data_IF_918315742818
#
_entry.id   IF_918315742818
#
_cell.length_a   1.000
_cell.length_b   1.000
_cell.length_c   1.000
_cell.angle_alpha   90.00
_cell.angle_beta   90.00
_cell.angle_gamma   90.00
#
_symmetry.space_group_name_H-M   'P 1'
#
loop_
_entity.id
_entity.type
_entity.pdbx_description
1 polymer ?
#
# COMPACT_ATOMS: atom_id res chain seq x y z
N UNK A 1 2.75 -5.84 -4.44
CA UNK A 1 2.25 -6.85 -3.24
C UNK A 1 3.67 -7.14 -2.40
N UNK A 2 4.02 -7.43 -1.30
CA UNK A 2 4.67 -8.53 -0.79
C UNK A 2 4.30 -9.69 -0.65
N UNK A 3 5.25 -10.68 -0.51
CA UNK A 3 5.02 -12.24 -0.47
C UNK A 3 4.49 -12.20 1.19
N UNK A 4 3.94 -11.17 1.90
CA UNK A 4 2.95 -11.50 3.58
C UNK A 4 1.84 -11.10 2.64
N UNK A 5 1.63 -9.85 2.28
CA UNK A 5 0.12 -9.68 1.86
C UNK A 5 -0.36 -10.66 0.80
N UNK A 6 0.48 -11.23 -0.58
CA UNK A 6 -0.49 -12.17 -0.95
C UNK A 6 -1.19 -13.75 -0.41
N UNK A 7 -0.13 -13.71 0.69
CA UNK A 7 -0.82 -15.11 1.57
C UNK A 7 -1.96 -14.39 3.15
N UNK A 8 -1.64 -13.15 3.07
CA UNK A 8 -2.47 -12.31 4.38
C UNK A 8 -2.21 -12.74 5.83
N UNK A 9 -0.43 -12.86 5.57
CA UNK A 9 0.24 -12.54 6.71
C UNK A 9 1.07 -11.26 7.34
N UNK A 10 1.03 -11.24 8.91
CA UNK A 10 2.04 -10.16 8.58
C UNK A 10 3.80 -10.03 8.58
N UNK A 11 3.99 -8.98 7.84
CA UNK A 11 4.84 -8.76 7.40
C UNK A 11 6.33 -8.40 9.02
N UNK A 12 7.71 -8.37 8.68
CA UNK A 12 8.49 -7.99 9.48
C UNK A 12 8.30 -5.63 9.31
N UNK A 13 8.66 -5.96 10.46
CA UNK A 13 8.93 -6.10 12.10
C UNK A 13 7.81 -6.54 12.59
N UNK A 14 6.79 -6.66 12.45
CA UNK A 14 5.66 -7.08 13.36
C UNK A 14 5.54 -8.59 13.33
N UNK A 15 6.23 -9.24 13.31
CA UNK A 15 6.49 -10.90 12.86
C UNK A 15 6.85 -11.77 14.23
N UNK A 16 5.58 -12.17 15.24
CA UNK A 16 5.94 -12.97 15.86
C UNK A 16 6.30 -14.02 15.65
N UNK A 17 7.03 -14.98 15.19
CA UNK A 17 7.45 -15.96 14.58
C UNK A 17 6.72 -16.95 14.09
N UNK A 18 6.33 -16.35 12.69
CA UNK A 18 5.65 -17.72 12.24
C UNK A 18 5.54 -18.93 12.34
N UNK A 19 5.40 -19.64 12.40
CA UNK A 19 5.59 -21.20 11.77
C UNK A 19 5.14 -21.79 10.59
N UNK A 20 5.74 -22.40 10.14
CA UNK A 20 5.55 -23.27 9.08
C UNK A 20 3.92 -24.13 8.78
N UNK A 21 3.44 -24.31 9.98
CA UNK A 21 1.76 -24.66 9.93
C UNK A 21 1.00 -23.65 9.86
N UNK A 22 1.22 -22.14 9.94
CA UNK A 22 0.85 -20.99 10.01
C UNK A 22 0.67 -20.35 8.33
N UNK A 23 1.73 -20.44 7.89
CA UNK A 23 2.49 -20.02 6.27
C UNK A 23 1.59 -21.36 6.02
N UNK A 24 1.43 -22.56 5.88
CA UNK A 24 0.62 -23.84 4.99
C UNK A 24 -0.65 -23.34 5.01
N UNK A 25 -1.43 -22.94 6.35
CA UNK A 25 -2.66 -22.72 6.35
C UNK A 25 -3.28 -21.26 5.55
N UNK A 26 -2.13 -20.79 5.51
CA UNK A 26 -2.59 -19.37 5.10
C UNK A 26 -2.12 -19.38 3.24
N UNK A 27 -1.38 -20.39 2.92
CA UNK A 27 -1.36 -20.56 1.39
C UNK A 27 -2.75 -21.44 0.89
N UNK A 28 -3.39 -22.39 1.76
CA UNK A 28 -4.46 -23.18 1.61
C UNK A 28 -5.81 -22.31 1.77
N UNK A 29 -5.59 -21.27 2.68
CA UNK A 29 -6.55 -20.30 2.17
C UNK A 29 -6.81 -19.59 1.01
N UNK A 30 -5.57 -19.04 0.87
CA UNK A 30 -5.31 -18.31 -0.37
C UNK A 30 -5.27 -18.70 -1.75
N UNK A 31 -4.98 -20.17 -2.09
CA UNK A 31 -5.69 -20.68 -3.12
C UNK A 31 -7.29 -20.83 -3.20
N UNK A 32 -7.92 -20.85 -1.84
CA UNK A 32 -9.74 -21.18 -1.89
C UNK A 32 -10.25 -19.60 -1.70
N UNK A 33 -9.45 -18.27 -1.80
CA UNK A 33 -10.00 -17.27 -2.36
C UNK A 33 -9.90 -17.07 -3.76
N UNK A 34 -8.65 -17.77 -4.35
CA UNK A 34 -8.77 -17.50 -5.74
C UNK A 34 -8.82 -18.88 -6.58
N UNK A 35 -10.11 -19.17 -6.40
CA UNK A 35 -10.64 -20.84 -6.82
C UNK A 35 -11.59 -20.53 -8.34
N UNK A 36 -11.26 -20.50 -9.11
CA UNK A 36 -11.79 -20.14 -10.42
C UNK A 36 -13.24 -20.44 -9.83
N UNK A 37 -14.04 -21.54 -9.27
CA UNK A 37 -15.61 -21.76 -8.93
C UNK A 37 -16.14 -20.24 -8.27
N UNK A 38 -15.77 -19.25 -7.58
CA UNK A 38 -15.52 -18.21 -6.87
C UNK A 38 -15.43 -17.23 -7.48
N UNK A 39 -14.87 -17.17 -8.86
CA UNK A 39 -14.31 -15.93 -9.28
C UNK A 39 -14.48 -15.98 -10.61
N UNK A 40 -16.03 -16.76 -10.87
CA UNK A 40 -16.93 -16.62 -12.67
C UNK A 40 -16.72 -15.52 -12.88
N UNK A 41 -16.19 -14.30 -12.51
CA UNK A 41 -16.65 -12.94 -12.95
C UNK A 41 -15.02 -12.29 -13.35
N UNK A 42 -13.96 -12.88 -13.11
CA UNK A 42 -12.57 -12.22 -13.08
C UNK A 42 -11.77 -13.02 -14.46
N UNK A 43 -11.37 -12.28 -15.39
CA UNK A 43 -11.11 -13.03 -16.32
C UNK A 43 -9.56 -13.62 -15.93
N UNK A 44 -9.58 -15.23 -16.60
CA UNK A 44 -8.52 -16.10 -16.26
C UNK A 44 -6.94 -15.73 -16.20
N UNK A 45 -6.69 -14.46 -16.98
CA UNK A 45 -5.54 -14.38 -17.08
C UNK A 45 -4.52 -13.33 -15.62
N UNK A 46 -6.10 -12.81 -14.45
CA UNK A 46 -5.39 -12.08 -13.66
C UNK A 46 -5.40 -13.48 -12.14
N UNK A 47 -6.53 -14.45 -12.73
CA UNK A 47 -6.47 -15.63 -11.80
C UNK A 47 -5.40 -16.82 -11.92
N UNK A 48 -4.42 -16.49 -13.06
CA UNK A 48 -3.16 -17.54 -13.29
C UNK A 48 -2.15 -16.83 -13.04
N UNK A 49 -1.86 -15.29 -12.95
CA UNK A 49 -0.78 -14.61 -11.93
C UNK A 49 -1.34 -14.58 -11.00
N UNK A 50 -2.31 -14.69 -10.12
CA UNK A 50 -2.31 -14.33 -9.34
C UNK A 50 -1.77 -16.05 -8.43
N UNK A 51 -2.74 -16.94 -9.08
CA UNK A 51 -1.85 -18.47 -8.10
C UNK A 51 -0.26 -18.52 -8.28
N UNK A 52 0.24 -18.10 -9.47
CA UNK A 52 2.06 -17.89 -9.88
C UNK A 52 2.69 -16.84 -8.37
N UNK A 53 1.61 -16.48 -8.14
CA UNK A 53 2.41 -15.17 -6.88
C UNK A 53 2.20 -15.71 -5.59
N UNK A 54 1.11 -16.55 -5.40
CA UNK A 54 0.61 -17.09 -4.24
C UNK A 54 1.73 -18.93 -4.08
N UNK A 55 2.36 -19.45 -4.98
CA UNK A 55 3.06 -20.35 -5.56
C UNK A 55 4.56 -19.77 -4.99
N UNK A 56 4.81 -18.51 -5.86
CA UNK A 56 6.46 -18.05 -4.89
C UNK A 56 6.01 -17.83 -3.77
N UNK A 57 5.64 -16.67 -3.33
CA UNK A 57 5.16 -16.59 -1.72
C UNK A 57 5.64 -17.71 -0.75
N UNK A 58 4.58 -18.95 -1.39
CA UNK A 58 4.75 -20.26 0.12
C UNK A 58 6.33 -20.19 -0.31
N UNK A 59 6.61 -20.57 -1.88
CA UNK A 59 8.12 -21.58 -1.86
C UNK A 59 9.29 -20.35 -1.04
N UNK A 60 9.11 -19.13 -1.12
CA UNK A 60 9.84 -18.07 0.20
C UNK A 60 10.00 -18.36 1.01
N UNK A 61 8.34 -18.03 1.88
CA UNK A 61 8.07 -18.08 3.06
C UNK A 61 8.18 -19.19 3.95
N UNK A 62 8.05 -20.59 3.16
CA UNK A 62 8.11 -21.99 3.78
C UNK A 62 9.41 -22.39 4.18
N UNK A 63 10.58 -21.96 3.63
CA UNK A 63 12.23 -22.30 3.61
C UNK A 63 12.84 -21.19 4.74
N UNK A 64 12.93 -21.62 5.80
CA UNK A 64 13.95 -20.33 6.94
C UNK A 64 14.76 -19.86 6.18
N UNK A 65 15.83 -20.10 5.79
CA UNK A 65 16.82 -19.57 4.93
C UNK A 65 16.28 -18.50 4.24
N UNK A 66 15.22 -19.15 3.20
CA UNK A 66 15.06 -17.80 1.93
C UNK A 66 14.02 -16.76 2.84
N UNK A 67 12.87 -17.34 3.61
CA UNK A 67 12.17 -15.96 4.29
C UNK A 67 12.96 -15.47 4.50
N UNK A 68 14.58 -15.95 5.79
CA UNK A 68 15.54 -14.78 6.22
C UNK A 68 16.25 -13.88 5.34
N UNK A 69 16.52 -14.34 4.26
CA UNK A 69 17.04 -13.49 2.97
C UNK A 69 16.13 -12.63 2.66
N UNK A 70 14.72 -12.66 2.12
CA UNK A 70 13.68 -12.29 1.38
C UNK A 70 13.37 -11.26 2.38
N UNK A 71 13.72 -10.92 3.91
CA UNK A 71 13.21 -10.28 5.01
C UNK A 71 14.51 -9.25 5.46
N UNK A 72 15.39 -10.09 5.07
CA UNK A 72 16.47 -8.92 4.80
C UNK A 72 16.81 -8.10 3.87
N UNK A 73 15.84 -8.32 2.69
CA UNK A 73 15.56 -7.53 1.11
C UNK A 73 14.75 -6.34 1.48
N UNK A 74 13.28 -7.13 2.35
CA UNK A 74 12.36 -6.08 2.72
C UNK A 74 12.47 -4.94 3.75
N UNK A 75 13.51 -5.13 4.22
CA UNK A 75 14.06 -4.39 5.73
C UNK A 75 15.30 -3.50 5.05
N UNK A 76 15.65 -3.39 3.46
CA UNK A 76 16.97 -2.88 3.24
C UNK A 76 16.30 -0.90 2.60
N UNK A 77 17.01 -0.30 3.24
CA UNK A 77 16.31 0.82 3.05
C UNK A 77 16.41 1.14 1.43
N UNK A 78 17.58 0.52 0.97
CA UNK A 78 16.99 1.11 -0.57
C UNK A 78 16.68 0.78 -1.79
N UNK A 79 16.09 -0.34 -1.15
CA UNK A 79 14.73 -1.33 -1.65
C UNK A 79 14.11 -0.72 -1.43
N UNK A 80 13.64 0.12 0.39
CA UNK A 80 12.64 0.94 0.45
C UNK A 80 12.84 2.11 -0.81
N UNK A 81 13.72 2.94 -0.97
CA UNK A 81 13.81 3.79 -1.92
C UNK A 81 13.69 4.00 -2.85
N UNK A 82 14.58 2.65 -3.10
CA UNK A 82 13.60 2.14 -5.12
C UNK A 82 12.53 2.55 -5.06
N UNK A 83 11.59 1.52 -4.57
CA UNK A 83 10.44 1.34 -4.51
C UNK A 83 9.64 2.71 -4.42
N UNK A 84 9.97 3.80 -3.41
CA UNK A 84 9.39 4.89 -3.79
C UNK A 84 9.70 5.42 -4.71
N UNK A 85 10.80 5.55 -5.15
CA UNK A 85 11.19 6.57 -6.53
C UNK A 85 10.61 5.68 -7.96
N UNK A 86 10.46 4.56 -7.40
CA UNK A 86 9.17 3.88 -9.06
C UNK A 86 7.87 4.15 -8.67
N UNK A 87 7.43 4.12 -7.26
CA UNK A 87 6.17 5.20 -7.27
C UNK A 87 5.56 6.28 -7.64
N UNK A 88 7.09 7.29 -7.21
CA UNK A 88 6.68 8.73 -7.25
C UNK A 88 6.65 8.72 -9.24
N UNK A 89 7.76 8.22 -9.67
CA UNK A 89 8.16 8.24 -11.58
C UNK A 89 6.51 7.78 -11.62
N UNK A 90 5.80 6.89 -11.03
CA UNK A 90 4.75 6.62 -12.31
C UNK A 90 3.26 7.16 -11.59
N UNK A 91 3.64 7.48 -10.68
CA UNK A 91 2.13 8.62 -10.05
C UNK A 91 1.92 9.61 -10.91
N UNK A 92 0.61 9.84 -11.25
CA UNK A 92 0.04 10.93 -11.45
C UNK A 92 0.31 11.83 -10.41
N UNK A 93 0.27 12.82 -10.98
CA UNK A 93 0.69 14.26 -10.39
C UNK A 93 -0.63 14.77 -10.68
N UNK A 94 -1.26 15.40 -9.16
CA UNK A 94 -2.65 15.82 -9.38
C UNK A 94 -2.29 16.97 -8.04
N UNK A 95 -3.04 18.21 -8.75
CA UNK A 95 -3.22 19.89 -7.62
C UNK A 95 -4.10 19.38 -6.45
N UNK A 96 -3.72 19.62 -5.31
CA UNK A 96 -4.34 20.01 -4.05
C UNK A 96 -5.86 20.91 -4.33
N UNK A 97 -5.93 21.45 -4.89
CA UNK A 97 -7.23 22.44 -5.42
C UNK A 97 -7.89 21.96 -5.31
N UNK A 98 -7.42 20.17 -6.67
CA UNK A 98 -8.56 19.55 -7.04
C UNK A 98 -9.51 18.77 -5.88
N UNK A 99 -8.99 18.51 -4.50
CA UNK A 99 -9.49 17.68 -3.94
C UNK A 99 -10.47 18.46 -2.80
N UNK A 100 -11.92 17.65 -2.73
CA UNK A 100 -12.75 18.17 -1.82
C UNK A 100 -12.24 18.21 -0.55
N UNK A 101 -12.73 19.30 0.24
CA UNK A 101 -12.55 19.87 1.59
C UNK A 101 -13.36 19.03 2.75
N UNK A 102 -13.00 18.20 3.56
CA UNK A 102 -13.76 17.92 4.61
C UNK A 102 -13.34 18.05 5.86
N UNK A 103 -14.33 17.07 6.81
CA UNK A 103 -13.65 17.19 8.41
C UNK A 103 -13.62 15.52 8.93
N UNK A 104 -13.03 14.87 9.52
CA UNK A 104 -12.69 13.73 9.62
C UNK A 104 -12.43 13.55 11.47
N UNK A 105 -13.02 12.88 11.48
CA UNK A 105 -13.20 12.15 13.26
C UNK A 105 -11.83 11.12 13.15
N UNK A 106 -10.65 11.31 14.10
CA UNK A 106 -9.34 10.65 14.20
C UNK A 106 -9.27 9.45 15.18
N UNK A 107 -10.07 10.24 16.45
CA UNK A 107 -10.32 9.65 17.84
C UNK A 107 -11.57 9.80 18.18
N UNK A 108 -11.46 9.04 19.66
CA UNK A 108 -13.02 8.58 20.30
C UNK A 108 -13.19 9.55 20.85
N UNK A 109 -12.32 10.65 21.01
CA UNK A 109 -12.71 11.87 21.50
C UNK A 109 -13.02 13.33 20.88
N UNK A 110 -13.49 12.62 19.61
CA UNK A 110 -13.96 13.74 18.20
C UNK A 110 -13.54 15.06 17.91
N UNK A 111 -11.88 15.08 18.05
CA UNK A 111 -11.05 15.91 17.29
C UNK A 111 -11.50 15.83 16.29
N UNK A 112 -12.57 16.81 15.18
CA UNK A 112 -12.64 16.86 14.56
C UNK A 112 -11.46 17.90 13.27
N UNK A 113 -10.75 17.09 12.70
CA UNK A 113 -9.93 17.35 11.53
C UNK A 113 -10.18 17.92 10.54
N UNK A 114 -9.71 18.68 10.22
CA UNK A 114 -10.05 19.40 8.63
C UNK A 114 -8.94 18.20 7.65
N UNK A 115 -9.33 17.51 6.63
CA UNK A 115 -8.69 17.07 5.52
C UNK A 115 -9.34 17.09 3.90
N UNK A 116 -8.36 16.94 3.14
CA UNK A 116 -8.73 17.00 1.62
C UNK A 116 -8.70 15.36 1.08
N UNK A 117 -9.95 15.33 0.19
CA UNK A 117 -10.05 14.24 -0.09
C UNK A 117 -10.74 14.22 -1.56
N UNK A 118 -10.11 12.87 -2.21
CA UNK A 118 -10.51 12.42 -3.60
C UNK A 118 -10.77 10.93 -3.72
N UNK A 119 -11.80 11.01 -4.96
CA UNK A 119 -12.12 9.77 -5.36
C UNK A 119 -11.18 8.93 -6.24
N UNK A 120 -10.93 8.09 -6.06
CA UNK A 120 -10.36 6.54 -6.99
C UNK A 120 -11.23 6.07 -8.03
N UNK A 121 -10.23 6.23 -9.24
CA UNK A 121 -11.59 4.77 -10.58
C UNK A 121 -11.27 4.04 -10.00
N UNK A 122 -11.39 3.20 -8.93
CA UNK A 122 -11.87 2.09 -8.58
C UNK A 122 -13.10 2.31 -7.84
N UNK A 123 -13.77 3.56 -7.43
CA UNK A 123 -15.11 3.45 -7.17
C UNK A 123 -14.93 4.19 -5.79
N UNK A 124 -13.43 4.00 -4.88
CA UNK A 124 -13.83 4.32 -3.16
C UNK A 124 -14.13 6.27 -3.39
N UNK A 125 -14.57 6.31 -3.07
CA UNK A 125 -15.07 7.82 -2.82
C UNK A 125 -14.19 9.01 -1.77
N UNK A 126 -14.04 8.53 -0.65
CA UNK A 126 -12.93 9.04 0.42
C UNK A 126 -11.71 8.09 -0.09
N UNK A 127 -11.01 7.70 -0.90
CA UNK A 127 -10.02 7.31 -1.68
C UNK A 127 -8.63 7.76 -1.65
N UNK A 128 -8.40 8.95 -1.45
CA UNK A 128 -7.20 9.64 -1.12
C UNK A 128 -7.44 10.61 -0.12
N UNK A 129 -6.70 10.32 1.32
CA UNK A 129 -7.25 11.17 2.15
C UNK A 129 -5.91 12.00 2.53
N UNK A 130 -5.93 13.37 2.97
CA UNK A 130 -4.47 14.16 3.32
C UNK A 130 -5.32 15.10 4.90
N UNK A 131 -3.87 15.13 5.70
CA UNK A 131 -4.24 16.24 6.70
C UNK A 131 -3.69 17.13 6.45
N UNK A 132 -3.23 18.18 7.44
CA UNK A 132 -2.37 19.74 7.46
C UNK A 132 -1.61 18.70 7.64
N UNK A 133 -1.47 17.96 8.78
CA UNK A 133 0.02 17.38 9.55
C UNK A 133 0.88 17.11 8.39
N UNK A 134 0.29 16.12 6.95
CA UNK A 134 0.99 15.62 6.23
C UNK A 134 1.25 16.96 5.38
N UNK A 135 0.50 17.91 5.46
CA UNK A 135 1.03 18.44 4.39
C UNK A 135 2.50 19.68 4.96
N UNK A 136 2.14 19.55 6.16
CA UNK A 136 3.23 20.33 6.84
C UNK A 136 4.39 19.77 7.22
N UNK A 137 4.12 18.47 7.33
CA UNK A 137 5.81 17.57 7.33
C UNK A 137 6.52 17.46 6.20
N UNK A 138 5.22 17.39 4.93
CA UNK A 138 6.28 17.53 3.38
C UNK A 138 6.61 18.61 3.13
N UNK A 139 6.24 20.12 3.32
CA UNK A 139 6.57 21.25 3.16
C UNK A 139 7.60 21.35 3.85
N UNK A 140 8.22 20.89 5.38
CA UNK A 140 8.96 20.87 5.93
C UNK A 140 10.30 20.49 6.06
N UNK A 141 10.06 19.88 4.59
CA UNK A 141 11.66 19.06 4.05
C UNK A 141 12.19 19.97 2.30
N UNK A 142 11.83 20.71 2.38
CA UNK A 142 11.61 21.57 1.24
C UNK A 142 12.09 23.22 1.16
N UNK A 143 13.15 23.63 0.55
CA UNK A 143 14.00 24.94 0.77
C UNK A 143 12.80 25.88 0.40
N UNK A 144 12.26 26.62 1.17
CA UNK A 144 11.63 27.88 0.74
C UNK A 144 11.79 28.51 -0.37
N UNK A 145 12.29 28.58 -0.80
CA UNK A 145 12.96 28.99 -2.24
C UNK A 145 11.88 28.30 -3.48
N UNK A 146 11.63 27.02 -2.94
CA UNK A 146 11.11 26.70 -4.33
C UNK A 146 9.61 26.43 -4.16
N UNK A 147 8.87 27.01 -3.29
CA UNK A 147 7.64 27.13 -3.10
C UNK A 147 6.62 26.35 -3.49
N UNK A 148 6.36 25.18 -4.01
CA UNK A 148 5.44 24.01 -4.50
C UNK A 148 6.47 23.14 -3.73
N UNK A 149 4.93 22.03 -3.03
CA UNK A 149 5.69 21.04 -2.16
C UNK A 149 4.56 19.96 -2.72
N UNK A 150 5.34 18.61 -2.25
CA UNK A 150 4.37 17.18 -3.22
C UNK A 150 4.52 16.38 -1.95
N UNK A 151 3.19 15.48 -1.82
CA UNK A 151 2.89 14.31 -1.30
C UNK A 151 2.55 13.24 -1.96
N UNK A 152 3.40 12.05 -1.34
CA UNK A 152 2.42 10.85 -1.89
C UNK A 152 1.65 10.07 -0.90
N UNK A 153 0.54 9.71 -2.04
CA UNK A 153 -0.72 9.33 -1.15
C UNK A 153 -1.17 8.59 -2.14
N UNK A 154 -1.26 6.90 -1.23
CA UNK A 154 -1.95 5.68 -1.43
C UNK A 154 -3.28 5.79 -1.60
N UNK A 155 -4.27 4.93 -2.43
CA UNK A 155 -6.20 4.68 -2.02
C UNK A 155 -5.91 3.95 -1.20
N UNK A 156 -7.16 4.17 -0.52
CA UNK A 156 -7.51 3.17 0.77
C UNK A 156 -8.11 2.09 0.35
N UNK A 157 -8.19 1.59 -0.75
CA UNK A 157 -9.34 0.72 -1.29
C UNK A 157 -7.69 -0.28 -2.66
N UNK A 158 -7.30 0.38 -3.38
CA UNK A 158 -6.33 0.03 -4.20
C UNK A 158 -4.77 0.00 -3.97
N UNK A 159 -4.14 -0.33 -5.03
CA UNK A 159 -2.62 0.21 -5.02
C UNK A 159 -2.16 0.83 -5.68
N UNK A 160 -3.01 1.97 -6.16
CA UNK A 160 -2.81 2.93 -7.14
C UNK A 160 -2.06 4.03 -6.13
N UNK A 161 -1.28 4.76 -6.53
CA UNK A 161 -0.67 6.07 -5.87
C UNK A 161 -0.23 7.26 -6.71
N UNK A 162 -0.98 8.55 -6.06
CA UNK A 162 -0.58 9.55 -6.48
C UNK A 162 0.31 11.11 -5.77
N UNK A 163 0.89 11.84 -6.49
CA UNK A 163 1.38 12.89 -6.24
C UNK A 163 0.52 13.91 -6.13
N UNK A 164 0.20 14.55 -5.08
CA UNK A 164 -0.38 15.95 -4.59
C UNK A 164 0.22 16.95 -4.67
N UNK A 165 0.12 17.89 -5.45
CA UNK A 165 1.03 19.15 -5.48
C UNK A 165 0.38 20.24 -4.78
N UNK A 166 0.97 21.05 -4.34
CA UNK A 166 0.35 22.18 -3.42
C UNK A 166 1.55 23.23 -3.26
N UNK A 167 1.17 24.19 -2.97
CA UNK A 167 1.95 25.70 -2.60
C UNK A 167 2.19 25.92 -1.25
N UNK A 168 3.18 26.03 -0.81
CA UNK A 168 3.13 26.51 0.68
C UNK A 168 3.36 27.82 0.84
#
# INVERSE_FOLDING_TARGET
QNYYQALSLPHPPHNPELDIATIRKAYHAALLRYHPDKLRDIGNDIFTVAVDEILQAYATLSSPVRRQKYDAELLDPREEENRVTRIHAQAEGVDLDEFDEGNLCTTENCLIQHVWYRGCRCGKKYAYVLSEAMLEEAASDIDAAEGDGEVLVQCLRCSTWIRVLFTI
#
